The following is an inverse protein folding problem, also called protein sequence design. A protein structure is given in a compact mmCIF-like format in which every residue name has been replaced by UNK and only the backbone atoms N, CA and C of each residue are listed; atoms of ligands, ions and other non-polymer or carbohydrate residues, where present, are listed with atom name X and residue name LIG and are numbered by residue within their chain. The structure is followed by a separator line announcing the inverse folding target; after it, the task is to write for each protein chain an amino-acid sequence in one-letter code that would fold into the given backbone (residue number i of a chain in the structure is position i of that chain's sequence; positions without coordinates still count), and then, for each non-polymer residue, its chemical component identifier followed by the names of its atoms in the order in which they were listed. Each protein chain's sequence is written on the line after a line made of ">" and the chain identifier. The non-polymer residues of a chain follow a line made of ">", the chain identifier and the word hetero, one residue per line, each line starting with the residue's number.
data_IF_767144563269
#
_entry.id   IF_767144563269
#
_cell.length_a   1.000
_cell.length_b   1.000
_cell.length_c   1.000
_cell.angle_alpha   90.00
_cell.angle_beta   90.00
_cell.angle_gamma   90.00
#
_symmetry.space_group_name_H-M   'P 1'
#
loop_
_entity.id
_entity.type
_entity.pdbx_description
1 polymer ?
#
# COMPACT_ATOMS: atom_id res chain seq x y z
N UNK A 1 2.98 29.28 4.73
CA UNK A 1 2.44 28.55 4.39
C UNK A 1 2.08 27.25 5.18
N UNK A 2 0.96 26.61 5.68
CA UNK A 2 1.11 25.48 6.55
C UNK A 2 0.66 24.62 5.77
N UNK A 3 0.80 23.15 5.87
CA UNK A 3 0.55 22.24 4.98
C UNK A 3 -1.34 21.90 5.43
N UNK A 4 -1.81 21.44 4.49
CA UNK A 4 -3.19 20.86 5.04
C UNK A 4 -2.83 19.20 4.82
N UNK A 5 -3.40 18.87 6.07
CA UNK A 5 -3.13 17.40 6.75
C UNK A 5 -4.82 16.71 6.29
N UNK A 6 -4.80 15.07 6.03
CA UNK A 6 -5.97 14.19 5.72
C UNK A 6 -5.51 13.41 6.83
N UNK A 7 -6.49 12.89 7.69
CA UNK A 7 -6.42 11.48 8.00
C UNK A 7 -7.69 10.83 7.48
N UNK A 8 -7.75 9.64 7.54
CA UNK A 8 -8.65 8.63 7.62
C UNK A 8 -9.14 7.14 8.17
N UNK A 9 -9.79 6.66 8.61
CA UNK A 9 -9.80 5.57 9.62
C UNK A 9 -10.07 4.18 8.74
N UNK A 10 -10.45 4.23 7.36
CA UNK A 10 -10.64 3.65 6.60
C UNK A 10 -9.82 1.98 6.07
N UNK A 11 -8.35 2.27 6.56
CA UNK A 11 -7.66 1.56 6.73
C UNK A 11 -7.74 0.93 8.05
N UNK A 12 -8.03 1.56 9.14
CA UNK A 12 -7.93 0.76 10.79
C UNK A 12 -9.50 0.51 11.07
N UNK A 13 -10.58 0.97 10.71
CA UNK A 13 -11.69 0.78 11.44
C UNK A 13 -12.06 -0.33 10.34
N UNK A 14 -13.28 0.28 9.68
CA UNK A 14 -14.62 -0.18 9.15
C UNK A 14 -13.79 0.01 7.35
N UNK A 15 -13.56 -1.06 6.50
CA UNK A 15 -13.59 -0.84 4.90
C UNK A 15 -14.88 -0.39 4.70
N UNK A 16 -14.68 0.62 3.70
CA UNK A 16 -15.98 1.04 3.11
C UNK A 16 -16.73 2.30 4.07
N UNK A 17 -16.56 2.00 5.25
CA UNK A 17 -17.26 2.92 6.01
C UNK A 17 -16.50 3.71 7.07
N UNK A 18 -15.23 4.58 6.67
CA UNK A 18 -14.21 4.98 7.63
C UNK A 18 -14.69 6.33 7.71
N UNK A 19 -14.51 7.19 8.45
CA UNK A 19 -14.40 8.56 9.01
C UNK A 19 -13.07 9.44 8.65
N UNK A 20 -13.60 10.41 7.88
CA UNK A 20 -12.10 10.84 6.83
C UNK A 20 -12.25 12.61 8.50
N UNK A 21 -11.28 13.38 8.23
CA UNK A 21 -10.82 14.35 9.30
C UNK A 21 -9.51 15.22 8.53
N UNK A 22 -10.18 16.26 8.32
CA UNK A 22 -8.98 17.67 7.62
C UNK A 22 -8.52 18.46 8.36
N UNK A 23 -7.17 19.10 8.59
CA UNK A 23 -6.45 19.85 9.83
C UNK A 23 -6.00 21.23 8.78
N UNK A 24 -5.99 21.89 8.86
CA UNK A 24 -5.10 23.17 7.86
C UNK A 24 -4.93 24.58 9.00
N UNK A 25 -4.41 25.71 8.56
CA UNK A 25 -4.21 26.65 9.00
C UNK A 25 -5.80 27.25 9.48
N UNK A 26 -6.11 28.64 10.25
CA UNK A 26 -7.89 28.83 10.38
C UNK A 26 -7.68 29.70 9.14
N UNK A 27 -6.97 30.30 7.76
CA UNK A 27 -7.44 30.82 6.93
C UNK A 27 -7.75 29.75 5.54
N UNK A 28 -7.20 28.79 6.04
CA UNK A 28 -7.45 27.85 4.82
C UNK A 28 -8.51 27.12 4.98
N UNK A 29 -8.73 26.99 6.16
CA UNK A 29 -10.29 26.17 7.10
C UNK A 29 -11.29 26.65 6.32
N UNK A 30 -10.87 28.14 6.62
CA UNK A 30 -12.53 29.20 6.29
C UNK A 30 -12.57 29.45 4.78
N UNK A 31 -11.76 29.14 3.70
CA UNK A 31 -11.59 29.16 2.87
C UNK A 31 -12.55 27.55 2.27
N UNK A 32 -12.00 26.49 2.92
CA UNK A 32 -12.75 25.21 2.30
C UNK A 32 -13.95 25.20 3.13
N UNK A 33 -14.32 25.75 4.85
CA UNK A 33 -15.76 25.06 4.94
C UNK A 33 -16.74 25.74 4.46
N UNK A 34 -16.34 27.23 3.93
CA UNK A 34 -17.04 28.33 2.30
C UNK A 34 -17.24 27.50 1.23
N UNK A 35 -16.64 26.65 0.63
CA UNK A 35 -16.71 25.91 -0.06
C UNK A 35 -17.48 24.34 0.37
N UNK A 36 -17.26 24.02 1.08
CA UNK A 36 -17.84 22.22 1.40
C UNK A 36 -19.39 22.68 2.25
N UNK A 37 -19.60 24.04 2.69
CA UNK A 37 -21.62 23.74 2.52
C UNK A 37 -21.94 23.75 1.28
N UNK A 38 -21.37 23.79 0.25
CA UNK A 38 -22.13 23.77 -1.01
C UNK A 38 -22.63 22.13 -1.12
N UNK A 39 -21.38 21.67 -0.78
CA UNK A 39 -21.24 20.17 -1.13
C UNK A 39 -21.89 19.34 0.10
N UNK A 40 -22.00 19.53 1.51
CA UNK A 40 -22.70 18.80 2.07
C UNK A 40 -23.16 19.68 3.39
N UNK A 41 -24.27 19.32 3.67
CA UNK A 41 -24.89 20.07 5.18
C UNK A 41 -23.98 19.38 6.22
N UNK A 42 -24.50 18.54 6.12
CA UNK A 42 -24.00 17.52 7.29
C UNK A 42 -23.20 16.23 7.18
N UNK A 43 -22.33 15.71 7.45
CA UNK A 43 -21.99 14.17 7.67
C UNK A 43 -22.77 13.33 8.18
N UNK A 44 -22.07 12.26 7.73
CA UNK A 44 -22.79 10.94 8.25
C UNK A 44 -22.87 10.74 9.54
N UNK A 45 -23.49 11.23 10.38
CA UNK A 45 -23.28 11.15 11.65
C UNK A 45 -23.85 10.03 12.69
N UNK A 46 -24.69 8.94 11.79
CA UNK A 46 -24.90 7.15 12.11
C UNK A 46 -23.82 6.79 11.67
N UNK A 47 -22.96 6.93 10.72
CA UNK A 47 -21.92 6.44 10.67
C UNK A 47 -20.56 6.60 11.91
N UNK A 48 -20.37 8.28 12.35
CA UNK A 48 -19.77 8.67 13.22
C UNK A 48 -20.32 7.74 14.64
N UNK A 49 -21.49 7.50 15.24
CA UNK A 49 -22.41 6.84 15.99
C UNK A 49 -21.73 5.60 16.09
N UNK A 50 -21.63 4.65 14.76
CA UNK A 50 -21.44 3.72 15.12
C UNK A 50 -20.26 3.44 15.63
N UNK A 51 -18.95 4.41 15.09
CA UNK A 51 -17.02 4.13 15.72
C UNK A 51 -17.38 4.50 17.07
N UNK A 52 -18.37 5.43 17.90
CA UNK A 52 -18.27 5.94 19.29
C UNK A 52 -18.60 4.73 19.48
N UNK A 53 -19.79 3.96 19.51
CA UNK A 53 -20.83 3.04 20.28
C UNK A 53 -19.49 1.90 20.14
N UNK A 54 -19.18 1.78 18.85
CA UNK A 54 -18.33 0.26 18.99
C UNK A 54 -17.10 0.40 19.46
N UNK A 55 -16.07 1.65 19.74
CA UNK A 55 -14.82 1.54 20.22
C UNK A 55 -14.64 2.58 21.32
N UNK A 56 -15.68 3.10 22.09
CA UNK A 56 -15.69 3.95 22.84
C UNK A 56 -14.66 4.99 23.11
N UNK A 57 -13.45 4.30 22.76
CA UNK A 57 -12.17 5.44 23.01
C UNK A 57 -11.03 5.03 21.94
N UNK A 58 -9.89 5.82 22.55
CA UNK A 58 -8.80 5.64 21.32
C UNK A 58 -8.41 3.98 21.90
N UNK A 59 -8.59 3.48 22.76
CA UNK A 59 -7.63 2.27 23.52
C UNK A 59 -8.77 1.26 22.58
N UNK A 60 -9.88 1.22 22.59
CA UNK A 60 -10.82 0.51 21.93
C UNK A 60 -10.11 0.23 20.56
N UNK A 61 -10.03 1.87 19.64
CA UNK A 61 -9.68 1.63 18.21
C UNK A 61 -7.60 0.80 18.45
N UNK A 62 -6.86 1.27 19.22
CA UNK A 62 -5.83 0.33 19.09
C UNK A 62 -5.99 -0.91 19.42
N UNK A 63 -6.83 -1.40 20.76
CA UNK A 63 -7.36 -2.95 20.28
C UNK A 63 -7.95 -3.38 19.31
N UNK A 64 -8.72 -2.67 18.39
CA UNK A 64 -8.94 -3.14 17.06
C UNK A 64 -7.91 -3.67 15.97
N UNK A 65 -6.86 -2.47 16.00
CA UNK A 65 -5.84 -2.49 15.22
C UNK A 65 -4.53 -3.68 15.92
N UNK A 66 -5.24 -4.07 16.68
CA UNK A 66 -4.20 -5.47 17.37
C UNK A 66 -4.27 -6.61 16.74
N UNK A 67 -5.54 -6.69 16.49
CA UNK A 67 -6.46 -7.57 15.93
C UNK A 67 -5.99 -7.63 14.16
N UNK A 68 -6.48 -6.13 14.24
CA UNK A 68 -6.03 -6.73 12.35
C UNK A 68 -4.36 -6.85 12.42
N UNK A 69 -3.39 -6.24 12.94
CA UNK A 69 -1.78 -6.95 12.97
C UNK A 69 -2.02 -7.96 13.34
N UNK A 70 -2.71 -9.27 14.07
CA UNK A 70 -2.36 -10.23 14.10
C UNK A 70 -2.66 -11.32 12.35
N UNK A 71 -3.36 -10.57 11.85
CA UNK A 71 -4.01 -10.97 10.56
C UNK A 71 -3.23 -10.73 9.50
N UNK A 72 -2.77 -9.42 9.73
CA UNK A 72 -1.52 -9.00 8.44
C UNK A 72 0.15 -9.06 8.63
N UNK A 73 0.42 -8.93 10.02
CA UNK A 73 1.75 -9.61 10.42
C UNK A 73 2.68 -10.75 9.73
N UNK A 74 2.26 -11.65 9.64
CA UNK A 74 2.47 -13.25 9.23
C UNK A 74 2.74 -12.71 7.75
N UNK A 75 1.72 -12.03 6.83
CA UNK A 75 1.62 -11.90 5.65
C UNK A 75 3.07 -11.02 5.11
N UNK A 76 2.99 -9.95 5.95
CA UNK A 76 4.53 -9.12 5.67
C UNK A 76 6.06 -9.43 5.71
N UNK A 77 5.51 -10.81 7.06
CA UNK A 77 6.80 -11.25 7.29
C UNK A 77 7.00 -12.62 6.25
N UNK A 78 6.18 -13.24 5.56
CA UNK A 78 6.49 -13.88 3.94
C UNK A 78 7.00 -13.38 3.14
N UNK A 79 6.42 -11.85 2.73
CA UNK A 79 6.76 -10.77 1.52
C UNK A 79 8.91 -10.59 2.19
N UNK A 80 8.41 -9.92 3.14
CA UNK A 80 10.12 -9.42 3.62
C UNK A 80 11.14 -10.56 3.54
N UNK A 81 10.64 -12.06 3.99
CA UNK A 81 11.33 -13.37 4.10
C UNK A 81 11.46 -13.39 2.80
N UNK A 82 10.79 -13.41 1.53
CA UNK A 82 11.24 -13.81 0.29
C UNK A 82 12.06 -13.06 -0.47
N UNK A 83 12.24 -11.35 -0.43
CA UNK A 83 12.48 -10.74 -0.44
C UNK A 83 14.10 -10.57 -0.27
N UNK A 84 14.34 -11.02 1.31
CA UNK A 84 15.64 -10.87 1.83
C UNK A 84 16.60 -11.95 1.52
N UNK A 85 15.54 -13.38 1.35
CA UNK A 85 16.33 -14.58 0.79
C UNK A 85 16.45 -14.71 -0.17
N UNK A 86 16.06 -14.44 -1.94
CA UNK A 86 15.53 -14.81 -2.73
C UNK A 86 16.37 -14.05 -3.94
N UNK A 87 15.74 -12.25 -3.21
CA UNK A 87 16.51 -11.15 -4.36
C UNK A 87 17.69 -10.46 -3.70
N UNK A 88 17.24 -10.19 -1.97
CA UNK A 88 18.39 -9.34 -1.43
C UNK A 88 19.79 -9.90 -2.08
N UNK A 89 20.60 -11.07 -1.83
CA UNK A 89 21.72 -11.49 -2.40
C UNK A 89 22.41 -11.19 -3.62
N UNK A 90 21.22 -10.78 -4.95
CA UNK A 90 21.19 -10.66 -6.02
C UNK A 90 21.55 -8.98 -6.37
N UNK A 91 21.34 -8.09 -5.54
CA UNK A 91 21.39 -6.62 -5.70
C UNK A 91 20.45 -6.18 -6.82
N UNK A 92 19.25 -6.79 -7.28
CA UNK A 92 18.73 -6.54 -8.16
C UNK A 92 17.27 -5.43 -7.95
N UNK A 93 17.03 -5.57 -6.51
CA UNK A 93 16.08 -4.46 -6.09
C UNK A 93 16.36 -4.22 -4.65
N UNK A 94 15.57 -3.25 -4.32
CA UNK A 94 15.67 -2.49 -2.61
C UNK A 94 14.30 -2.74 -2.35
N UNK A 95 14.02 -2.22 -1.38
CA UNK A 95 12.43 -2.01 -0.47
C UNK A 95 12.72 -1.33 0.54
N UNK A 96 11.28 -0.81 1.32
CA UNK A 96 11.11 -0.56 2.76
C UNK A 96 10.59 -1.50 3.13
N UNK A 97 10.95 -1.47 4.43
CA UNK A 97 10.28 -2.79 5.83
C UNK A 97 9.43 -1.90 6.54
N UNK A 98 8.15 -1.92 6.14
CA UNK A 98 7.19 -0.87 6.56
C UNK A 98 6.82 -1.22 8.41
N UNK A 99 7.08 -0.35 9.21
CA UNK A 99 6.53 -0.54 10.53
C UNK A 99 4.98 -0.58 10.76
N UNK A 100 4.52 -1.09 9.51
CA UNK A 100 2.77 -0.35 9.59
C UNK A 100 2.38 -0.20 8.00
N UNK A 101 1.25 -0.17 8.25
CA UNK A 101 0.12 -0.01 7.08
C UNK A 101 0.11 -1.19 6.22
N UNK A 102 -0.30 -1.30 4.86
CA UNK A 102 -0.98 -2.64 3.86
C UNK A 102 0.25 -2.69 2.62
N UNK A 103 1.13 -2.00 2.21
CA UNK A 103 2.00 -2.37 1.35
C UNK A 103 3.22 -2.36 1.78
N UNK A 104 4.11 -3.17 0.82
CA UNK A 104 5.68 -3.04 0.89
C UNK A 104 5.81 -2.48 -0.46
N UNK A 105 6.36 -0.90 -0.31
CA UNK A 105 7.31 -0.76 -1.85
C UNK A 105 8.89 -1.48 -2.15
N UNK A 106 8.65 -1.87 -3.03
CA UNK A 106 9.76 -2.68 -4.08
C UNK A 106 10.22 -1.82 -4.89
N UNK A 107 11.51 -1.04 -5.17
CA UNK A 107 12.07 -0.41 -6.55
C UNK A 107 13.25 -1.81 -6.89
N UNK A 108 13.03 -2.79 -8.20
CA UNK A 108 13.58 -3.22 -9.31
C UNK A 108 14.32 -2.26 -10.03
N UNK A 109 15.68 -3.49 -10.71
CA UNK A 109 15.98 -2.87 -11.59
C UNK A 109 15.46 -1.41 -12.60
N UNK A 110 16.05 -0.48 -12.69
CA UNK A 110 15.45 0.30 -13.70
C UNK A 110 14.76 -0.39 -15.00
N UNK A 111 14.17 0.62 -15.50
CA UNK A 111 13.51 -0.17 -16.71
C UNK A 111 12.49 -1.70 -16.62
N UNK A 112 12.62 -1.96 -15.96
CA UNK A 112 12.33 -3.26 -15.40
C UNK A 112 10.91 -3.76 -14.60
N UNK A 113 10.05 -3.00 -13.91
CA UNK A 113 8.92 -3.30 -13.22
C UNK A 113 7.96 -3.23 -14.18
N UNK A 114 7.01 -2.89 -15.28
CA UNK A 114 6.23 -3.57 -16.45
C UNK A 114 6.46 -4.91 -16.71
N UNK A 115 8.18 -5.23 -16.84
CA UNK A 115 8.04 -6.55 -17.08
C UNK A 115 8.03 -7.63 -16.37
N UNK A 116 8.49 -7.48 -14.68
CA UNK A 116 7.75 -8.30 -13.79
C UNK A 116 6.62 -8.10 -14.09
N UNK A 117 5.94 -7.06 -13.79
CA UNK A 117 4.62 -7.07 -13.44
C UNK A 117 3.19 -8.39 -14.26
N UNK A 118 4.14 -7.71 -15.99
CA UNK A 118 3.58 -8.79 -17.12
C UNK A 118 4.20 -9.89 -16.84
N UNK A 119 5.17 -10.86 -16.79
CA UNK A 119 5.90 -11.88 -15.80
C UNK A 119 4.96 -12.29 -14.72
N UNK A 120 4.94 -12.32 -13.93
CA UNK A 120 3.74 -12.34 -12.76
C UNK A 120 2.63 -12.73 -13.28
N UNK A 121 1.98 -11.90 -13.89
CA UNK A 121 0.37 -11.66 -14.79
C UNK A 121 0.85 -12.87 -15.41
N UNK A 122 1.67 -13.24 -16.37
CA UNK A 122 1.84 -14.36 -17.21
C UNK A 122 1.73 -15.91 -16.55
N UNK A 123 2.40 -16.10 -14.92
CA UNK A 123 2.45 -17.29 -14.28
C UNK A 123 1.27 -16.66 -13.53
N UNK A 124 0.25 -16.27 -13.53
CA UNK A 124 -0.89 -16.17 -12.30
C UNK A 124 -1.10 -15.66 -11.43
N UNK A 125 -0.46 -14.73 -11.14
CA UNK A 125 -0.20 -13.75 -10.24
C UNK A 125 -0.11 -12.07 -10.48
N UNK A 126 -1.13 -12.07 -10.03
CA UNK A 126 -1.94 -10.84 -10.27
C UNK A 126 -1.25 -9.72 -9.26
N UNK A 127 -0.48 -8.18 -10.02
CA UNK A 127 -0.21 -7.22 -8.86
C UNK A 127 -0.84 -5.99 -9.00
N UNK A 128 -0.79 -4.84 -8.45
CA UNK A 128 -0.83 -3.97 -9.09
C UNK A 128 0.04 -3.30 -9.95
N UNK A 129 -0.41 -2.51 -11.16
CA UNK A 129 0.17 -2.16 -12.06
C UNK A 129 1.57 -1.41 -11.60
N UNK A 130 2.60 -1.49 -12.40
CA UNK A 130 3.72 -0.67 -12.22
C UNK A 130 3.43 0.37 -12.42
N UNK A 131 4.26 1.62 -11.30
CA UNK A 131 4.27 2.92 -11.89
C UNK A 131 2.23 3.09 -11.04
N UNK A 132 2.08 2.51 -10.49
CA UNK A 132 1.07 3.60 -9.45
C UNK A 132 1.30 3.79 -8.13
N UNK A 133 2.10 4.13 -7.86
CA UNK A 133 2.16 4.89 -6.85
C UNK A 133 2.82 6.39 -7.28
N UNK A 134 3.24 6.72 -8.97
CA UNK A 134 3.25 7.81 -9.14
C UNK A 134 1.89 8.57 -9.76
N UNK A 135 2.34 9.93 -9.96
CA UNK A 135 1.14 10.47 -10.44
C UNK A 135 0.97 10.31 -11.55
N UNK A 136 -0.64 10.00 -12.57
CA UNK A 136 -0.74 9.67 -13.26
C UNK A 136 -0.15 8.44 -14.02
N UNK A 137 0.42 6.79 -13.00
CA UNK A 137 0.63 6.03 -13.17
C UNK A 137 2.01 6.27 -14.04
N UNK A 138 2.71 6.93 -14.18
CA UNK A 138 4.23 7.69 -14.96
C UNK A 138 5.05 7.42 -13.57
N UNK A 139 5.93 6.37 -14.03
CA UNK A 139 7.00 5.93 -12.96
C UNK A 139 8.39 6.84 -14.38
N UNK A 140 9.05 7.57 -13.68
CA UNK A 140 9.89 7.64 -14.81
C UNK A 140 11.24 6.89 -14.73
N UNK A 141 11.57 5.83 -13.84
CA UNK A 141 12.55 4.85 -13.73
C UNK A 141 11.48 3.96 -14.10
N UNK A 142 10.61 3.37 -14.59
CA UNK A 142 10.25 1.84 -14.28
C UNK A 142 10.74 0.99 -13.35
N UNK A 143 10.46 0.91 -12.17
CA UNK A 143 11.45 0.33 -11.22
C UNK A 143 10.29 0.62 -9.47
N UNK A 144 9.39 1.09 -9.92
CA UNK A 144 8.55 1.09 -8.73
C UNK A 144 7.30 -0.17 -8.56
N UNK A 145 7.47 -1.23 -7.72
CA UNK A 145 6.60 -2.17 -7.78
C UNK A 145 5.74 -2.04 -5.99
N UNK A 146 4.18 -1.94 -6.31
CA UNK A 146 4.13 -1.88 -4.73
C UNK A 146 3.03 -3.51 -4.13
N UNK A 147 3.86 -4.63 -3.48
CA UNK A 147 2.87 -5.38 -2.93
C UNK A 147 2.11 -5.20 -2.21
N UNK A 148 0.63 -5.86 -2.12
CA UNK A 148 -0.29 -5.70 -1.01
C UNK A 148 -0.75 -7.08 -0.95
N UNK A 149 -0.16 -7.60 0.16
CA UNK A 149 -0.34 -8.98 0.62
C UNK A 149 -1.43 -9.51 1.41
N UNK A 150 -2.53 -8.44 2.01
CA UNK A 150 -3.66 -8.66 2.72
C UNK A 150 -4.98 -9.05 2.39
N UNK A 151 -4.99 -10.04 0.81
CA UNK A 151 -5.67 -10.16 0.31
C UNK A 151 -6.01 -11.48 -0.08
N UNK A 152 -4.76 -12.43 -0.05
CA UNK A 152 -4.06 -14.07 -0.80
C UNK A 152 -4.20 -14.59 0.62
N UNK A 153 -4.24 -16.00 0.89
CA UNK A 153 -3.94 -16.65 2.20
C UNK A 153 -2.70 -16.93 2.15
N UNK A 154 -2.13 -17.04 3.27
CA UNK A 154 -0.48 -17.57 3.48
C UNK A 154 0.03 -18.25 2.26
N UNK A 155 -0.76 -19.98 1.95
CA UNK A 155 -0.10 -20.31 1.41
C UNK A 155 -0.01 -19.62 -0.43
N UNK A 156 -1.20 -19.03 -0.81
CA UNK A 156 -1.38 -18.52 -2.06
C UNK A 156 -0.14 -17.54 -1.67
N UNK A 157 0.25 -16.34 -0.80
CA UNK A 157 1.38 -15.45 -0.54
C UNK A 157 2.61 -15.91 -0.72
N UNK A 158 2.82 -17.23 -0.29
CA UNK A 158 4.12 -18.01 -0.17
C UNK A 158 4.37 -18.46 -1.69
N UNK A 159 3.24 -18.47 -2.89
CA UNK A 159 3.83 -19.31 -4.02
C UNK A 159 3.85 -18.12 -4.93
N UNK A 160 3.23 -17.32 -4.27
CA UNK A 160 3.57 -15.50 -5.37
C UNK A 160 4.31 -14.94 -5.46
N UNK A 161 5.24 -15.03 -4.30
CA UNK A 161 5.95 -14.44 -3.87
C UNK A 161 7.27 -14.90 -4.28
N UNK A 162 7.49 -16.40 -4.26
CA UNK A 162 8.30 -17.15 -5.46
C UNK A 162 8.21 -17.02 -6.94
N UNK A 163 7.11 -16.79 -7.12
CA UNK A 163 6.86 -16.53 -8.87
C UNK A 163 7.45 -14.98 -8.77
N UNK A 164 6.91 -13.90 -7.99
CA UNK A 164 7.64 -12.56 -7.75
C UNK A 164 8.88 -12.35 -7.72
N UNK A 165 9.84 -13.34 -7.20
CA UNK A 165 11.12 -13.17 -6.52
C UNK A 165 11.65 -13.75 -8.30
N UNK A 166 11.08 -14.65 -8.71
CA UNK A 166 11.77 -15.43 -9.48
C UNK A 166 11.86 -14.51 -11.18
N UNK A 167 10.55 -13.92 -11.12
CA UNK A 167 10.68 -12.66 -12.43
C UNK A 167 11.01 -11.83 -12.10
N UNK A 168 11.16 -11.18 -10.84
CA UNK A 168 12.11 -9.81 -10.64
C UNK A 168 13.60 -10.09 -11.69
N UNK A 169 14.51 -11.50 -10.51
CA UNK A 169 15.81 -11.84 -11.11
C UNK A 169 15.62 -12.21 -12.51
N UNK A 170 14.44 -12.66 -13.55
CA UNK A 170 14.47 -12.92 -14.71
C UNK A 170 14.27 -11.78 -15.92
N UNK A 171 13.53 -10.90 -15.09
CA UNK A 171 13.88 -8.91 -15.90
C UNK A 171 15.18 -8.80 -15.85
N UNK A 172 16.09 -8.37 -14.81
CA UNK A 172 16.94 -7.83 -14.75
C UNK A 172 18.13 -8.46 -15.24
N UNK A 173 18.22 -9.73 -15.18
CA UNK A 173 19.12 -10.95 -16.44
C UNK A 173 18.62 -10.20 -17.85
N UNK A 174 17.20 -10.30 -18.20
CA UNK A 174 17.26 -9.85 -19.46
C UNK A 174 17.43 -8.36 -20.08
N UNK A 175 17.21 -7.57 -19.34
CA UNK A 175 17.49 -6.04 -19.35
C UNK A 175 19.17 -6.04 -19.34
N UNK A 176 19.98 -6.63 -18.47
CA UNK A 176 21.56 -7.03 -18.54
C UNK A 176 21.95 -7.35 -19.68
N UNK A 177 21.58 -8.64 -20.27
CA UNK A 177 21.92 -9.01 -22.09
C UNK A 177 21.22 -8.14 -22.52
N UNK A 178 20.33 -7.72 -22.73
CA UNK A 178 20.13 -6.58 -23.99
C UNK A 178 20.97 -5.33 -23.71
N UNK A 179 21.80 -5.04 -22.93
CA UNK A 179 22.83 -3.85 -22.35
C UNK A 179 24.11 -4.33 -22.85
N UNK A 180 24.05 -5.52 -23.23
CA UNK A 180 25.52 -5.84 -23.32
C UNK A 180 25.94 -6.10 -25.02
#
# INVERSE_FOLDING_TARGET
>A
DLPIIFCSTSKITFPGSGVAAMAADENNMKVIKEKYKYQTISFDKVNMLRHILFFKDIDGVKAHMDKHKCILKPKFDIVLKHLKESVGPTGVATWFEPNGGYFVAVDVMEGTAKKVVQLCKEAGVVLTGAGATYPYGNDPKDSNIRIAPSYPTLDELEKAMEIFCVATKLAAVNKILENM
#
